data_IF_711158311413
#
_entry.id   IF_711158311413
#
_cell.length_a   1.000
_cell.length_b   1.000
_cell.length_c   1.000
_cell.angle_alpha   90.00
_cell.angle_beta   90.00
_cell.angle_gamma   90.00
#
_symmetry.space_group_name_H-M   'P 1'
#
loop_
_entity.id
_entity.type
_entity.pdbx_description
1 polymer ?
#
# COMPACT_ATOMS: atom_id res chain seq x y z
N UNK A 1 31.77 -7.10 38.71
CA UNK A 1 31.10 -7.92 38.11
C UNK A 1 30.42 -6.75 36.99
N UNK A 2 31.17 -7.05 36.00
CA UNK A 2 31.15 -6.12 35.08
C UNK A 2 29.44 -6.93 33.79
N UNK A 3 28.91 -5.85 34.00
CA UNK A 3 27.43 -6.66 33.44
C UNK A 3 27.55 -5.80 32.40
N UNK A 4 26.95 -7.02 30.89
CA UNK A 4 26.98 -6.85 29.82
C UNK A 4 25.72 -6.32 29.29
N UNK A 5 25.42 -4.92 29.14
CA UNK A 5 23.94 -3.99 28.80
C UNK A 5 24.02 -4.44 27.11
N UNK A 6 22.95 -5.95 27.21
CA UNK A 6 22.68 -5.88 26.13
C UNK A 6 21.58 -5.20 25.75
N UNK A 7 21.72 -4.55 24.85
CA UNK A 7 19.98 -3.33 24.58
C UNK A 7 19.83 -4.11 23.67
N UNK A 8 18.26 -4.11 24.12
CA UNK A 8 17.45 -4.76 22.48
C UNK A 8 17.49 -3.88 21.48
N UNK A 9 17.12 -5.00 20.37
CA UNK A 9 17.25 -4.41 18.78
C UNK A 9 15.74 -3.97 19.28
N UNK A 10 15.28 -2.82 18.46
CA UNK A 10 14.33 -1.68 18.62
C UNK A 10 12.99 -2.34 17.87
N UNK A 11 11.90 -2.31 18.33
CA UNK A 11 10.57 -3.11 17.99
C UNK A 11 10.74 -2.83 16.38
N UNK A 12 9.81 -3.70 15.74
CA UNK A 12 9.75 -3.33 14.40
C UNK A 12 8.39 -2.10 14.51
N UNK A 13 8.52 -1.32 13.43
CA UNK A 13 7.19 -0.38 13.75
C UNK A 13 5.69 -1.46 12.86
N UNK A 14 4.52 -0.90 13.50
CA UNK A 14 3.49 -1.71 13.65
C UNK A 14 2.98 -1.16 12.02
N UNK A 15 3.01 -2.41 11.45
CA UNK A 15 2.47 -2.49 9.60
C UNK A 15 0.89 -1.44 9.34
N UNK A 16 0.98 -0.91 8.93
CA UNK A 16 -0.71 0.11 8.66
C UNK A 16 -1.50 -1.01 8.41
N UNK A 17 -3.06 -0.78 8.91
CA UNK A 17 -3.72 -2.28 8.36
C UNK A 17 -4.33 -2.00 7.33
N UNK A 18 -4.20 -0.41 6.29
CA UNK A 18 -4.82 -0.40 5.02
C UNK A 18 -3.87 -1.44 4.54
N UNK A 19 -2.59 -1.82 4.64
CA UNK A 19 -1.36 -2.29 3.94
C UNK A 19 -2.07 -3.86 3.79
N UNK A 20 -2.99 -4.20 4.76
CA UNK A 20 -3.86 -5.68 4.70
C UNK A 20 -4.55 -5.75 3.73
N UNK A 21 -5.14 -4.96 3.40
CA UNK A 21 -6.24 -4.84 1.78
C UNK A 21 -5.66 -5.16 1.04
N UNK A 22 -5.98 -5.97 -0.07
CA UNK A 22 -5.25 -6.46 -1.29
C UNK A 22 -5.89 -5.49 -2.57
N UNK A 23 -6.04 -5.20 -3.18
CA UNK A 23 -5.94 -4.32 -4.40
C UNK A 23 -7.47 -5.73 -5.52
N UNK A 24 -8.32 -5.06 -5.74
CA UNK A 24 -8.94 -5.93 -6.62
C UNK A 24 -8.07 -6.79 -7.89
N UNK A 25 -7.99 -8.04 -8.21
CA UNK A 25 -7.88 -8.57 -9.39
C UNK A 25 -8.85 -8.45 -10.53
N UNK A 26 -9.77 -8.62 -10.38
CA UNK A 26 -10.51 -8.48 -11.30
C UNK A 26 -11.08 -7.16 -11.58
N UNK A 27 -11.15 -7.00 -13.08
CA UNK A 27 -11.72 -5.28 -13.26
C UNK A 27 -13.14 -5.78 -13.53
N UNK A 28 -13.75 -4.54 -13.11
CA UNK A 28 -15.74 -4.91 -13.63
C UNK A 28 -15.33 -4.77 -15.23
N UNK A 29 -16.31 -6.02 -15.74
CA UNK A 29 -16.30 -6.09 -17.36
C UNK A 29 -17.43 -5.29 -18.02
N UNK A 30 -17.44 -4.96 -18.93
CA UNK A 30 -18.46 -4.07 -19.62
C UNK A 30 -19.69 -4.50 -19.70
N UNK A 31 -20.95 -3.87 -19.65
CA UNK A 31 -22.01 -4.48 -18.99
C UNK A 31 -22.85 -4.47 -20.68
N UNK A 32 -23.22 -3.39 -21.51
CA UNK A 32 -23.47 -3.64 -22.85
C UNK A 32 -22.88 -2.80 -23.88
N UNK A 33 -21.13 -2.26 -24.30
CA UNK A 33 -20.85 -2.62 -24.95
C UNK A 33 -21.11 -0.94 -25.74
N UNK A 34 -21.53 -0.09 -25.03
CA UNK A 34 -22.13 1.08 -24.97
C UNK A 34 -20.85 2.38 -24.71
N UNK A 35 -20.71 3.53 -25.48
CA UNK A 35 -19.58 4.44 -24.67
C UNK A 35 -19.78 5.30 -23.49
N UNK A 36 -21.76 4.71 -22.61
CA UNK A 36 -21.51 5.16 -21.54
C UNK A 36 -21.08 4.15 -20.77
N UNK A 37 -21.53 2.63 -21.12
CA UNK A 37 -20.93 2.03 -20.03
C UNK A 37 -19.37 2.00 -20.24
N UNK A 38 -18.48 2.07 -21.17
CA UNK A 38 -16.85 2.51 -21.17
C UNK A 38 -17.14 3.30 -20.34
N UNK A 39 -17.49 4.52 -20.59
CA UNK A 39 -17.00 5.96 -19.35
C UNK A 39 -17.85 5.61 -18.05
N UNK A 40 -18.76 4.97 -18.09
CA UNK A 40 -18.80 4.27 -16.52
C UNK A 40 -17.64 3.83 -15.68
N UNK A 41 -17.41 2.26 -16.77
CA UNK A 41 -16.38 1.32 -16.37
C UNK A 41 -14.61 2.08 -16.30
N UNK A 42 -14.65 2.64 -16.94
CA UNK A 42 -13.57 3.67 -16.65
C UNK A 42 -13.36 4.30 -15.52
N UNK A 43 -14.04 4.69 -15.01
CA UNK A 43 -14.47 6.01 -14.04
C UNK A 43 -14.56 4.68 -12.39
N UNK A 44 -15.22 3.89 -12.40
CA UNK A 44 -15.14 2.40 -11.79
C UNK A 44 -13.66 2.04 -11.07
N UNK A 45 -13.12 2.43 -12.95
CA UNK A 45 -11.54 1.21 -12.67
C UNK A 45 -10.66 2.46 -11.80
N UNK A 46 -10.64 3.83 -12.16
CA UNK A 46 -9.89 5.12 -11.66
C UNK A 46 -10.07 5.24 -10.25
N UNK A 47 -11.39 4.73 -9.87
CA UNK A 47 -11.19 5.31 -8.29
C UNK A 47 -11.11 3.80 -7.69
N UNK A 48 -10.90 2.14 -8.22
CA UNK A 48 -10.57 1.54 -7.32
C UNK A 48 -8.78 1.43 -8.00
N UNK A 49 -7.95 2.20 -8.99
CA UNK A 49 -6.58 2.30 -8.71
C UNK A 49 -6.38 3.52 -7.54
N UNK A 50 -7.20 4.35 -7.90
CA UNK A 50 -6.65 5.42 -6.92
C UNK A 50 -6.93 4.77 -5.22
N UNK A 51 -8.09 4.11 -4.63
CA UNK A 51 -7.35 3.55 -3.25
C UNK A 51 -6.23 2.74 -3.21
N UNK A 52 -5.95 1.53 -4.74
CA UNK A 52 -4.77 1.14 -4.33
C UNK A 52 -3.32 1.84 -4.59
N UNK A 53 -3.37 2.93 -4.93
CA UNK A 53 -2.60 3.84 -5.38
C UNK A 53 -1.78 4.52 -3.80
N UNK A 54 -3.59 4.66 -2.68
CA UNK A 54 -2.52 5.18 -1.95
C UNK A 54 -1.95 4.25 -0.70
N UNK A 55 -2.41 3.15 -1.01
CA UNK A 55 -1.73 1.93 -0.14
C UNK A 55 -0.17 1.80 -0.55
N UNK A 56 -0.23 1.73 -2.10
CA UNK A 56 0.91 1.19 -2.46
C UNK A 56 2.20 1.92 -2.28
N UNK A 57 1.60 3.35 -2.14
CA UNK A 57 2.72 4.70 -2.15
C UNK A 57 3.00 4.86 -0.56
N UNK A 58 2.12 4.95 -0.34
CA UNK A 58 2.52 4.90 1.45
C UNK A 58 3.38 4.06 2.15
N UNK A 59 3.33 2.60 1.40
CA UNK A 59 4.09 1.47 1.85
C UNK A 59 5.76 2.12 1.32
N UNK A 60 5.55 2.31 0.17
CA UNK A 60 6.89 2.55 -0.54
C UNK A 60 7.78 3.72 -0.03
N UNK A 61 7.01 4.68 0.28
CA UNK A 61 7.43 6.02 1.15
C UNK A 61 7.92 5.33 2.99
N UNK A 62 7.18 4.59 3.15
CA UNK A 62 7.82 3.57 4.53
C UNK A 62 8.80 3.07 4.38
N UNK A 63 9.20 2.57 3.23
CA UNK A 63 9.97 1.56 2.90
C UNK A 63 11.46 2.59 2.79
N UNK A 64 11.04 3.36 1.93
CA UNK A 64 12.18 4.26 1.64
C UNK A 64 12.85 5.03 2.98
N UNK A 65 11.65 5.47 3.94
CA UNK A 65 12.20 6.33 4.64
C UNK A 65 12.81 5.24 6.34
N UNK A 66 12.30 4.05 6.49
CA UNK A 66 12.89 3.09 6.62
C UNK A 66 14.45 2.79 6.60
N UNK A 67 15.08 2.96 5.12
CA UNK A 67 16.02 2.59 4.36
C UNK A 67 17.14 3.53 4.74
N UNK A 68 16.57 5.12 4.72
CA UNK A 68 17.38 6.40 5.16
C UNK A 68 17.64 6.46 6.46
N UNK A 69 16.51 6.10 7.65
CA UNK A 69 16.70 5.99 9.06
C UNK A 69 17.97 4.76 9.05
N UNK A 70 17.90 4.02 8.73
CA UNK A 70 19.10 2.70 8.67
C UNK A 70 19.96 3.25 7.91
N UNK A 71 20.52 4.42 7.44
CA UNK A 71 21.78 4.04 6.54
C UNK A 71 22.59 5.28 7.59
N UNK A 72 23.85 4.50 8.39
CA UNK A 72 24.90 5.60 8.91
C UNK A 72 25.72 6.67 8.24
#
# INVERSE_FOLDING_TARGET
>A
MSGCSTTPPPAAPPLQQTLLTPCPTTLPPLTDGTARDVALTLRGWASQYHGCATRHNGLIESLDRRQRDARP
#
